data_IF_470520570191
#
_entry.id   IF_470520570191
#
_cell.length_a   1.000
_cell.length_b   1.000
_cell.length_c   1.000
_cell.angle_alpha   90.00
_cell.angle_beta   90.00
_cell.angle_gamma   90.00
#
_symmetry.space_group_name_H-M   'P 1'
#
loop_
_entity.id
_entity.type
_entity.pdbx_description
1 polymer ?
#
# COMPACT_ATOMS: atom_id res chain seq x y z
N UNK A 1 -19.82 -4.51 34.16
CA UNK A 1 -18.68 -3.26 33.51
C UNK A 1 -19.35 -2.18 33.07
N UNK A 2 -20.42 -1.49 32.88
CA UNK A 2 -20.72 -0.43 32.76
C UNK A 2 -20.82 0.53 33.82
N UNK A 3 -20.79 0.31 34.88
CA UNK A 3 -20.58 1.04 36.36
C UNK A 3 -19.06 1.03 36.56
N UNK A 4 -17.67 0.96 35.77
CA UNK A 4 -16.37 0.93 35.89
C UNK A 4 -16.49 2.45 35.69
N UNK A 5 -15.60 3.08 36.26
CA UNK A 5 -14.91 4.75 36.14
C UNK A 5 -14.46 4.43 35.01
N UNK A 6 -14.31 5.63 34.05
CA UNK A 6 -13.61 5.65 32.66
C UNK A 6 -11.83 5.82 32.88
N UNK A 7 -11.21 5.89 34.14
CA UNK A 7 -10.18 6.11 34.55
C UNK A 7 -9.60 4.40 34.72
N UNK A 8 -10.43 3.77 35.37
CA UNK A 8 -9.86 2.16 35.43
C UNK A 8 -10.40 1.46 34.45
N UNK A 9 -10.95 1.90 33.42
CA UNK A 9 -11.43 1.24 31.93
C UNK A 9 -9.57 1.85 31.59
N UNK A 10 -9.30 2.70 30.93
CA UNK A 10 -7.55 2.91 30.40
C UNK A 10 -7.33 2.44 31.38
N UNK A 11 -6.90 2.62 32.80
CA UNK A 11 -6.29 1.62 33.19
C UNK A 11 -5.69 0.78 33.07
N UNK A 12 -7.00 -0.36 32.93
CA UNK A 12 -7.33 -1.71 32.16
C UNK A 12 -6.38 -2.38 30.83
N UNK A 13 -6.79 -1.08 29.87
CA UNK A 13 -6.23 -0.84 28.60
C UNK A 13 -4.92 -0.92 28.53
N UNK A 14 -3.71 0.06 29.47
CA UNK A 14 -2.77 -0.34 29.38
C UNK A 14 -1.81 -1.27 29.94
N UNK A 15 -2.56 -2.00 30.99
CA UNK A 15 -2.00 -3.43 30.65
C UNK A 15 -2.61 -4.59 29.95
N UNK A 16 -3.12 -4.88 28.93
CA UNK A 16 -4.06 -5.59 28.06
C UNK A 16 -2.73 -5.53 27.04
N UNK A 17 -3.31 -7.09 26.08
CA UNK A 17 -2.39 -7.18 24.99
C UNK A 17 -3.82 -6.69 24.16
N UNK A 18 -3.48 -6.81 22.87
CA UNK A 18 -4.44 -6.24 21.62
C UNK A 18 -5.27 -7.26 21.67
N UNK A 19 -5.34 -8.71 22.23
CA UNK A 19 -6.24 -9.80 22.11
C UNK A 19 -7.07 -9.43 22.99
N UNK A 20 -7.07 -9.08 24.33
CA UNK A 20 -7.72 -9.13 25.43
C UNK A 20 -8.75 -7.88 25.61
N UNK A 21 -8.02 -6.72 25.04
CA UNK A 21 -8.62 -5.27 24.31
C UNK A 21 -9.98 -6.03 23.20
N UNK A 22 -9.60 -6.61 22.52
CA UNK A 22 -10.26 -6.92 21.83
C UNK A 22 -11.41 -7.94 22.00
N UNK A 23 -11.53 -8.64 22.89
CA UNK A 23 -12.03 -9.96 23.41
C UNK A 23 -12.98 -8.93 24.55
N UNK A 24 -12.50 -7.98 25.39
CA UNK A 24 -13.25 -6.83 26.11
C UNK A 24 -13.99 -6.08 25.12
N UNK A 25 -13.66 -5.26 23.93
CA UNK A 25 -14.74 -4.53 23.56
C UNK A 25 -15.52 -5.27 22.87
N UNK A 26 -15.67 -6.63 22.54
CA UNK A 26 -17.16 -7.30 21.80
C UNK A 26 -18.04 -7.49 23.24
N UNK A 27 -17.74 -7.62 24.60
CA UNK A 27 -18.41 -7.68 25.00
C UNK A 27 -19.20 -5.90 26.10
N UNK A 28 -17.95 -5.30 26.14
CA UNK A 28 -18.91 -3.73 26.47
C UNK A 28 -18.68 -2.96 25.39
N UNK A 29 -20.01 -1.93 25.59
CA UNK A 29 -20.43 -1.28 24.40
C UNK A 29 -19.15 0.30 24.64
N UNK A 30 -18.70 0.39 25.83
CA UNK A 30 -18.29 1.94 26.44
C UNK A 30 -16.54 1.87 26.07
N UNK A 31 -16.16 0.58 26.87
CA UNK A 31 -14.86 0.11 26.05
C UNK A 31 -14.80 -0.17 24.14
N UNK A 32 -15.86 -0.57 23.44
CA UNK A 32 -15.54 -0.99 22.15
C UNK A 32 -15.80 0.66 21.43
N UNK A 33 -15.86 1.70 22.11
CA UNK A 33 -16.03 3.09 21.52
C UNK A 33 -14.48 3.74 22.01
N UNK A 34 -14.29 3.41 23.37
CA UNK A 34 -12.97 4.08 23.11
C UNK A 34 -11.56 3.59 22.51
N UNK A 35 -11.82 1.96 22.54
CA UNK A 35 -10.57 1.43 21.55
C UNK A 35 -10.89 1.57 20.30
N UNK A 36 -12.08 1.77 19.59
CA UNK A 36 -12.25 1.85 18.62
C UNK A 36 -11.12 2.20 17.68
N UNK A 37 -10.39 3.27 17.41
CA UNK A 37 -9.54 4.38 16.95
C UNK A 37 -8.26 3.38 16.73
N UNK A 38 -8.12 2.81 17.67
CA UNK A 38 -6.76 2.00 18.26
C UNK A 38 -6.78 0.48 17.53
N UNK A 39 -8.08 -0.73 17.62
CA UNK A 39 -8.93 -1.53 17.19
C UNK A 39 -8.50 -1.45 15.26
N UNK A 40 -8.87 -0.54 15.03
CA UNK A 40 -9.09 0.27 13.45
C UNK A 40 -7.99 0.54 12.86
N UNK A 41 -6.60 1.10 13.45
CA UNK A 41 -5.51 1.96 12.94
C UNK A 41 -4.58 0.99 12.01
N UNK A 42 -4.59 -0.54 12.20
CA UNK A 42 -3.93 -1.28 11.45
C UNK A 42 -4.83 -2.73 11.15
N UNK A 43 -4.47 -2.49 9.95
CA UNK A 43 -5.44 -3.92 9.27
C UNK A 43 -4.17 -4.21 7.96
N UNK A 44 -4.30 -5.92 8.45
CA UNK A 44 -3.15 -6.97 7.66
C UNK A 44 -4.02 -7.92 7.70
N UNK A 45 -3.69 -8.51 6.25
CA UNK A 45 -4.53 -9.57 5.26
C UNK A 45 -3.84 -10.75 6.22
N UNK A 46 -3.09 -11.14 6.62
CA UNK A 46 -2.63 -11.96 7.59
C UNK A 46 -3.38 -12.53 8.71
N UNK A 47 -4.49 -11.49 9.33
CA UNK A 47 -4.73 -11.55 10.74
C UNK A 47 -6.36 -11.36 10.07
N UNK A 48 -7.08 -11.10 9.50
CA UNK A 48 -8.54 -10.71 9.16
C UNK A 48 -8.86 -10.96 7.50
N UNK A 49 -10.10 -11.21 7.71
CA UNK A 49 -11.01 -11.38 6.33
C UNK A 49 -11.20 -10.43 5.61
N UNK A 50 -10.47 -9.68 4.22
CA UNK A 50 -10.83 -8.54 3.56
C UNK A 50 -12.40 -8.23 3.43
N UNK A 51 -12.86 -9.31 2.97
CA UNK A 51 -14.65 -8.72 2.90
C UNK A 51 -15.23 -8.67 3.84
N UNK A 52 -14.75 -9.33 5.34
CA UNK A 52 -15.67 -8.40 5.99
C UNK A 52 -15.04 -7.30 6.78
N UNK A 53 -13.61 -7.23 6.26
CA UNK A 53 -13.18 -5.64 6.80
C UNK A 53 -13.77 -4.45 5.80
N UNK A 54 -14.11 -5.14 4.45
CA UNK A 54 -14.58 -4.10 3.73
C UNK A 54 -16.28 -3.97 3.96
N UNK A 55 -16.69 -5.19 4.15
CA UNK A 55 -17.96 -4.72 4.53
C UNK A 55 -18.19 -4.17 5.81
N UNK A 56 -17.98 -4.12 7.12
CA UNK A 56 -17.84 -3.06 7.95
C UNK A 56 -17.40 -1.38 7.71
N UNK A 57 -15.80 -1.34 6.66
CA UNK A 57 -15.84 -0.09 6.23
C UNK A 57 -17.18 0.89 6.01
N UNK A 58 -17.79 -0.46 4.82
CA UNK A 58 -19.00 0.54 3.83
C UNK A 58 -19.92 0.29 4.81
N UNK A 59 -20.46 -0.32 6.21
CA UNK A 59 -21.44 0.00 6.68
C UNK A 59 -20.70 0.98 7.87
N UNK A 60 -20.14 1.76 8.22
CA UNK A 60 -19.34 2.63 9.16
C UNK A 60 -18.38 3.37 8.37
N UNK A 61 -18.60 4.57 7.96
CA UNK A 61 -17.34 5.13 7.37
C UNK A 61 -16.50 5.73 8.53
N UNK A 62 -16.72 6.30 9.50
CA UNK A 62 -15.89 6.51 10.14
C UNK A 62 -14.83 5.73 10.50
N UNK A 63 -15.17 4.48 10.53
CA UNK A 63 -13.82 3.66 11.04
C UNK A 63 -12.70 3.63 9.76
N UNK A 64 -13.22 4.25 8.42
CA UNK A 64 -12.21 4.14 7.59
C UNK A 64 -11.09 4.87 8.02
N UNK A 65 -11.11 6.50 8.30
CA UNK A 65 -11.09 7.48 8.90
C UNK A 65 -9.74 6.97 10.09
N UNK A 66 -9.73 5.97 10.97
CA UNK A 66 -9.05 5.95 11.65
C UNK A 66 -7.73 4.51 11.09
N UNK A 67 -8.09 4.09 10.16
CA UNK A 67 -6.98 3.69 8.97
C UNK A 67 -6.03 3.96 8.64
N UNK A 68 -5.24 3.95 9.47
CA UNK A 68 -3.53 4.56 9.21
C UNK A 68 -2.97 3.53 8.57
N UNK A 69 -2.58 2.15 8.86
CA UNK A 69 -1.55 1.32 8.07
C UNK A 69 -2.44 0.26 7.64
N UNK A 70 -2.07 -0.51 6.00
CA UNK A 70 -2.63 -1.56 5.87
C UNK A 70 -1.27 -2.54 5.59
N UNK A 71 -1.28 -3.66 5.63
CA UNK A 71 -0.40 -4.94 5.18
C UNK A 71 -1.17 -5.55 4.35
N UNK A 72 -0.78 -6.24 3.26
CA UNK A 72 -1.40 -6.92 1.91
C UNK A 72 -0.52 -8.22 1.55
N UNK A 73 -0.90 -9.54 2.13
CA UNK A 73 0.26 -10.14 1.67
C UNK A 73 -1.20 -11.31 1.53
N UNK A 74 -1.62 -11.83 0.52
CA UNK A 74 -2.03 -12.51 -0.10
C UNK A 74 -1.65 -13.83 -0.41
N UNK A 75 -0.75 -14.29 -0.40
CA UNK A 75 0.32 -15.87 -0.63
C UNK A 75 0.62 -15.89 0.47
N UNK A 76 0.73 -15.32 1.83
CA UNK A 76 1.18 -15.90 3.30
C UNK A 76 0.10 -17.05 3.49
N UNK A 77 1.31 -17.72 4.36
CA UNK A 77 0.43 -19.51 4.78
C UNK A 77 -0.59 -18.43 5.65
N UNK A 78 -0.57 -17.74 6.21
CA UNK A 78 -2.06 -17.35 6.94
C UNK A 78 -3.46 -17.19 5.74
N UNK A 79 -2.99 -16.66 4.67
CA UNK A 79 -4.39 -15.96 3.82
C UNK A 79 -4.66 -16.84 3.43
N UNK A 80 -3.87 -18.27 3.11
CA UNK A 80 -4.44 -19.87 2.87
C UNK A 80 -5.34 -20.29 3.86
N UNK A 81 -5.11 -20.13 5.02
CA UNK A 81 -5.67 -20.94 6.15
C UNK A 81 -6.97 -19.96 6.35
N UNK A 82 -7.69 -19.13 5.70
CA UNK A 82 -9.11 -18.19 5.92
C UNK A 82 -9.40 -18.93 4.93
N UNK A 83 -10.83 -19.12 5.37
CA UNK A 83 -11.46 -19.69 4.14
C UNK A 83 -12.43 -18.37 3.46
N UNK A 84 -12.51 -18.27 2.43
CA UNK A 84 -12.49 -17.03 1.44
C UNK A 84 -14.13 -16.79 1.85
N UNK A 85 -14.48 -15.49 2.52
CA UNK A 85 -15.89 -15.28 2.78
C UNK A 85 -16.27 -14.32 2.03
N UNK A 86 -16.85 -14.79 0.95
CA UNK A 86 -17.49 -14.87 -0.04
C UNK A 86 -18.96 -13.28 0.56
N UNK A 87 -18.23 -12.19 0.09
CA UNK A 87 -19.94 -10.70 0.35
C UNK A 87 -21.20 -11.39 -0.16
N UNK A 88 -21.86 -11.16 0.54
CA UNK A 88 -23.68 -11.44 0.20
C UNK A 88 -23.79 -10.18 -0.61
N UNK A 89 -24.53 -10.53 -1.58
CA UNK A 89 -25.21 -9.58 -3.16
C UNK A 89 -25.93 -8.49 -2.25
N UNK A 90 -26.00 -8.66 -0.84
CA UNK A 90 -26.16 -7.24 0.00
C UNK A 90 -25.09 -6.62 0.55
N UNK A 91 -24.33 -6.89 0.89
CA UNK A 91 -23.14 -6.37 1.10
C UNK A 91 -22.42 -5.96 0.17
N UNK A 92 -22.29 -6.43 -1.19
CA UNK A 92 -21.86 -6.08 -2.04
C UNK A 92 -21.94 -4.57 -2.70
N UNK A 93 -23.58 -4.83 -2.58
CA UNK A 93 -24.66 -3.81 -3.13
C UNK A 93 -24.80 -2.63 -2.10
N UNK A 94 -24.29 -2.63 -0.71
CA UNK A 94 -23.83 -1.82 0.34
C UNK A 94 -22.59 -1.22 0.04
N UNK A 95 -21.38 -1.87 -0.26
CA UNK A 95 -19.92 -1.20 -0.50
C UNK A 95 -19.89 -0.36 -1.88
N UNK A 96 -20.48 -0.87 -2.82
CA UNK A 96 -20.94 -0.12 -4.12
C UNK A 96 -21.60 1.15 -3.77
N UNK A 97 -22.51 1.40 -3.03
CA UNK A 97 -23.47 2.07 -2.59
C UNK A 97 -22.57 3.65 -2.08
N UNK A 98 -21.56 2.22 -0.98
CA UNK A 98 -20.71 3.49 0.04
C UNK A 98 -19.42 4.04 -1.53
N UNK A 99 -18.68 3.20 -2.07
CA UNK A 99 -17.67 3.89 -2.73
C UNK A 99 -18.33 4.98 -3.76
N UNK A 100 -19.68 4.66 -4.08
CA UNK A 100 -20.07 5.86 -5.23
C UNK A 100 -20.63 7.38 -4.30
N UNK A 101 -20.81 6.89 -2.95
CA UNK A 101 -20.84 8.32 -1.98
C UNK A 101 -19.81 9.00 -1.82
N UNK A 102 -18.59 8.21 -1.59
CA UNK A 102 -17.21 8.98 -1.71
C UNK A 102 -16.77 9.14 -2.33
N UNK A 103 -17.14 8.79 -3.78
CA UNK A 103 -16.04 8.51 -5.52
C UNK A 103 -17.05 8.84 -6.69
N UNK A 104 -17.73 9.97 -6.62
CA UNK A 104 -18.83 9.85 -8.26
C UNK A 104 -17.84 8.96 -9.32
N UNK A 105 -17.01 10.02 -9.60
CA UNK A 105 -16.43 9.09 -10.65
C UNK A 105 -15.48 8.06 -10.63
N UNK A 106 -14.69 7.46 -9.51
CA UNK A 106 -13.75 6.44 -9.31
C UNK A 106 -15.21 5.34 -9.50
N UNK A 107 -16.37 5.78 -8.59
CA UNK A 107 -17.45 4.26 -8.74
C UNK A 107 -17.77 4.18 -10.37
N UNK A 108 -18.15 4.79 -11.00
CA UNK A 108 -17.97 4.53 -12.58
C UNK A 108 -16.89 3.37 -13.26
N UNK A 109 -15.92 3.78 -12.69
CA UNK A 109 -14.53 3.27 -12.97
C UNK A 109 -15.06 1.50 -12.42
N UNK A 110 -15.28 1.51 -11.06
CA UNK A 110 -15.04 0.69 -10.39
C UNK A 110 -16.10 -0.52 -10.22
N UNK A 111 -17.66 0.73 -10.50
CA UNK A 111 -18.75 -0.28 -10.61
C UNK A 111 -19.05 -1.30 -11.72
N UNK A 112 -18.07 -0.94 -13.19
CA UNK A 112 -18.03 -1.72 -14.30
C UNK A 112 -16.74 -3.24 -14.01
N UNK A 113 -16.03 -2.96 -13.22
CA UNK A 113 -14.87 -4.12 -13.08
C UNK A 113 -15.40 -4.90 -11.17
N UNK A 114 -16.11 -4.23 -10.99
CA UNK A 114 -16.69 -5.20 -9.64
C UNK A 114 -17.84 -5.79 -9.93
N UNK A 115 -18.64 -5.61 -10.61
CA UNK A 115 -19.56 -6.47 -11.20
C UNK A 115 -19.18 -7.28 -12.14
N UNK A 116 -18.57 -7.47 -12.70
CA UNK A 116 -17.84 -8.36 -13.85
C UNK A 116 -16.72 -9.16 -12.81
N UNK A 117 -16.09 -8.93 -11.69
CA UNK A 117 -14.88 -9.49 -11.16
C UNK A 117 -15.13 -9.70 -9.77
N UNK A 118 -16.33 -9.55 -9.00
CA UNK A 118 -17.19 -10.30 -7.73
C UNK A 118 -17.13 -11.65 -8.00
N UNK A 119 -16.66 -11.88 -9.50
CA UNK A 119 -17.35 -13.57 -9.22
C UNK A 119 -16.28 -14.45 -8.53
N UNK A 120 -16.65 -15.37 -7.68
CA UNK A 120 -15.76 -16.34 -6.89
C UNK A 120 -14.70 -16.64 -7.68
N UNK A 121 -14.45 -17.29 -8.56
CA UNK A 121 -13.78 -17.96 -9.44
C UNK A 121 -12.83 -17.69 -10.55
N UNK A 122 -12.90 -16.55 -11.10
CA UNK A 122 -12.35 -16.16 -11.59
C UNK A 122 -10.55 -15.08 -10.99
N UNK A 123 -10.58 -14.79 -10.13
CA UNK A 123 -9.19 -14.82 -9.50
C UNK A 123 -8.59 -14.82 -9.80
N UNK A 124 -8.29 -15.77 -10.25
CA UNK A 124 -7.03 -17.12 -10.38
C UNK A 124 -6.49 -16.65 -11.82
N UNK A 125 -7.56 -16.52 -12.79
CA UNK A 125 -7.60 -16.19 -14.33
C UNK A 125 -6.94 -14.60 -14.75
N UNK A 126 -7.13 -13.80 -13.87
CA UNK A 126 -7.32 -12.30 -14.21
C UNK A 126 -6.20 -11.80 -13.42
N UNK A 127 -4.99 -11.16 -14.01
CA UNK A 127 -4.19 -10.30 -13.12
C UNK A 127 -4.29 -9.04 -13.21
N UNK A 128 -5.68 -8.81 -12.26
CA UNK A 128 -5.97 -6.98 -12.02
C UNK A 128 -5.51 -7.41 -10.53
N UNK A 129 -5.41 -5.97 -9.81
CA UNK A 129 -5.42 -5.46 -8.54
C UNK A 129 -6.53 -6.32 -7.89
N UNK A 130 -6.42 -6.86 -6.63
CA UNK A 130 -7.18 -7.50 -5.90
C UNK A 130 -8.62 -5.89 -6.19
N UNK A 131 -9.72 -6.30 -6.45
CA UNK A 131 -10.52 -5.68 -6.25
C UNK A 131 -10.66 -5.26 -4.62
N UNK A 132 -10.80 -6.57 -4.30
CA UNK A 132 -10.82 -6.13 -2.12
C UNK A 132 -9.55 -4.50 -1.84
N UNK A 133 -8.55 -4.94 -1.63
CA UNK A 133 -7.17 -3.77 -1.52
C UNK A 133 -8.17 -2.47 -2.01
N UNK A 134 -8.23 -2.43 -3.71
CA UNK A 134 -8.59 -1.11 -3.80
C UNK A 134 -9.99 -0.65 -3.67
N UNK A 135 -10.54 -1.41 -2.83
CA UNK A 135 -11.82 -1.18 -2.49
C UNK A 135 -12.00 -0.29 -1.07
N UNK A 136 -11.15 -1.54 -0.06
CA UNK A 136 -10.58 -0.65 0.97
C UNK A 136 -9.57 0.53 0.82
N UNK A 137 -8.70 0.70 -0.02
CA UNK A 137 -8.31 2.43 -0.51
C UNK A 137 -8.55 3.02 -0.42
N UNK A 138 -10.23 3.05 -1.12
CA UNK A 138 -11.02 4.36 -1.28
C UNK A 138 -12.01 4.36 0.03
N UNK A 139 -11.93 3.57 0.77
CA UNK A 139 -13.10 3.49 2.17
C UNK A 139 -12.19 3.92 3.17
N UNK A 140 -10.20 4.39 2.78
CA UNK A 140 -9.63 4.68 3.85
C UNK A 140 -8.97 6.15 3.70
N UNK A 141 -9.27 7.17 4.04
CA UNK A 141 -8.82 8.32 3.25
C UNK A 141 -7.33 8.59 3.62
N UNK A 142 -7.53 8.39 5.16
CA UNK A 142 -6.34 8.76 6.31
C UNK A 142 -5.10 7.66 6.34
N UNK A 143 -5.07 6.92 5.16
CA UNK A 143 -3.82 5.79 5.40
C UNK A 143 -2.84 6.25 5.30
N UNK A 144 -1.46 6.13 5.69
CA UNK A 144 -0.64 6.83 6.28
C UNK A 144 0.33 5.92 5.67
N UNK A 145 0.46 4.35 5.64
CA UNK A 145 1.12 3.40 5.55
C UNK A 145 0.86 2.35 4.68
N UNK A 146 1.30 1.95 3.65
CA UNK A 146 0.91 0.70 2.58
C UNK A 146 2.02 -0.54 2.50
N UNK A 147 2.20 -1.74 3.12
CA UNK A 147 2.54 -2.63 2.29
C UNK A 147 1.93 -3.60 1.82
N UNK A 148 2.66 -3.75 0.72
CA UNK A 148 2.04 -4.70 -0.71
C UNK A 148 3.18 -5.90 -0.84
N UNK A 149 2.75 -7.29 -0.62
CA UNK A 149 3.44 -7.99 -0.91
C UNK A 149 2.76 -9.31 -1.41
N UNK A 150 3.75 -10.12 -2.14
CA UNK A 150 3.19 -11.38 -3.73
C UNK A 150 2.57 -11.15 -4.43
N UNK A 151 2.76 -9.86 -5.10
CA UNK A 151 1.39 -9.59 -6.04
C UNK A 151 1.93 -9.98 -7.48
N UNK A 152 1.30 -11.03 -7.90
CA UNK A 152 2.39 -11.68 -9.44
C UNK A 152 1.59 -10.99 -10.57
N UNK A 153 0.68 -9.83 -10.45
CA UNK A 153 -0.26 -9.38 -11.69
C UNK A 153 -0.71 -8.29 -11.09
N UNK A 154 0.85 -7.10 -10.79
CA UNK A 154 0.60 -5.73 -11.41
C UNK A 154 0.99 -5.30 -12.55
N UNK A 155 0.06 -5.72 -13.22
CA UNK A 155 0.77 -5.02 -14.99
C UNK A 155 0.55 -3.82 -14.79
N UNK A 156 1.60 -3.03 -15.32
CA UNK A 156 1.99 -1.58 -15.52
C UNK A 156 1.05 -0.70 -15.85
N UNK A 157 0.06 -1.27 -16.37
CA UNK A 157 -1.03 -0.13 -17.09
C UNK A 157 -2.48 -0.39 -16.08
N UNK A 158 -2.51 -1.48 -15.29
CA UNK A 158 -3.41 -1.37 -14.31
C UNK A 158 -3.39 -1.10 -12.81
N UNK A 159 -2.38 -1.33 -12.45
CA UNK A 159 -2.06 -1.63 -10.80
C UNK A 159 -2.47 0.04 -10.76
N UNK A 160 -1.33 0.88 -11.20
CA UNK A 160 -1.19 2.03 -11.32
C UNK A 160 -2.10 3.33 -11.27
N UNK A 161 -3.33 2.65 -11.75
CA UNK A 161 -4.72 3.29 -12.14
C UNK A 161 -5.45 3.85 -10.86
N UNK A 162 -5.44 2.70 -10.27
CA UNK A 162 -6.33 2.68 -8.62
C UNK A 162 -5.56 3.94 -7.80
N UNK A 163 -4.09 4.01 -7.94
CA UNK A 163 -3.14 4.84 -7.18
C UNK A 163 -3.64 6.77 -7.88
N UNK A 164 -3.98 6.55 -9.09
CA UNK A 164 -4.02 7.91 -10.00
C UNK A 164 -5.51 7.99 -10.43
N UNK A 165 -6.70 7.54 -10.01
CA UNK A 165 -7.57 7.76 -10.22
C UNK A 165 -7.73 9.50 -10.24
N UNK A 166 -7.90 10.09 -11.35
CA UNK A 166 -8.29 11.33 -11.68
C UNK A 166 -8.97 11.98 -10.97
N UNK A 167 -10.11 11.71 -10.18
CA UNK A 167 -10.98 12.11 -9.71
C UNK A 167 -11.19 11.74 -8.03
N UNK A 168 -10.56 10.38 -7.54
CA UNK A 168 -10.33 9.82 -6.54
C UNK A 168 -9.55 11.08 -5.38
N UNK A 169 -9.77 11.50 -4.02
CA UNK A 169 -9.25 11.94 -3.49
C UNK A 169 -7.48 11.04 -3.13
N UNK A 170 -6.28 12.04 -3.80
CA UNK A 170 -5.16 11.25 -3.82
C UNK A 170 -5.16 10.48 -2.50
N UNK A 171 -4.22 9.20 -2.35
CA UNK A 171 -3.93 8.89 -1.10
C UNK A 171 -2.76 10.54 -0.37
N UNK A 172 -3.60 11.22 -0.56
CA UNK A 172 -2.63 12.71 0.25
C UNK A 172 -1.95 12.44 1.29
N UNK A 173 -3.01 11.58 2.16
CA UNK A 173 -1.97 10.91 3.97
C UNK A 173 -0.61 9.70 3.70
N UNK A 174 -0.96 9.12 2.24
CA UNK A 174 0.09 8.18 2.51
C UNK A 174 1.61 8.17 2.61
N UNK A 175 2.35 8.22 3.56
CA UNK A 175 3.47 8.72 3.67
C UNK A 175 4.80 7.71 3.32
N UNK A 176 4.46 6.33 3.61
CA UNK A 176 5.21 5.36 3.46
C UNK A 176 4.38 4.05 2.43
N UNK A 177 5.24 3.89 1.64
CA UNK A 177 4.89 2.33 0.82
C UNK A 177 5.95 1.37 0.48
N UNK A 178 5.55 0.49 0.65
CA UNK A 178 6.60 -0.67 0.88
C UNK A 178 5.97 -1.98 -0.02
N UNK A 179 6.75 -1.91 -1.40
CA UNK A 179 6.55 -2.92 -2.25
C UNK A 179 7.15 -4.49 -2.36
N UNK A 180 6.93 -5.61 -1.89
CA UNK A 180 8.19 -6.53 -1.64
C UNK A 180 6.98 -8.07 -2.71
N UNK A 181 8.03 -8.76 -3.58
CA UNK A 181 7.91 -10.03 -3.50
C UNK A 181 7.30 -10.10 -5.07
N UNK A 182 7.54 -8.56 -5.72
CA UNK A 182 6.64 -9.07 -7.00
C UNK A 182 7.70 -9.48 -8.11
N UNK A 183 7.39 -10.76 -8.55
CA UNK A 183 8.13 -11.75 -9.69
C UNK A 183 7.13 -11.35 -10.91
N UNK A 184 7.83 -11.44 -12.25
CA UNK A 184 7.11 -11.49 -13.83
C UNK A 184 6.71 -10.45 -14.51
N UNK A 185 6.65 -8.95 -13.69
CA UNK A 185 5.85 -8.16 -14.35
C UNK A 185 7.59 -6.97 -14.25
N UNK A 186 7.64 -5.93 -15.42
CA UNK A 186 7.71 -4.69 -15.36
C UNK A 186 6.93 -3.96 -14.10
N UNK A 187 7.43 -2.98 -13.56
CA UNK A 187 6.82 -2.23 -12.08
C UNK A 187 7.02 -0.94 -13.04
N UNK A 188 5.84 0.21 -13.18
CA UNK A 188 5.96 1.16 -13.70
C UNK A 188 5.97 2.22 -12.30
N UNK A 189 7.26 2.10 -11.23
CA UNK A 189 6.95 3.30 -10.00
C UNK A 189 6.88 4.63 -10.26
N UNK A 190 6.96 4.93 -11.61
CA UNK A 190 6.68 6.48 -11.67
C UNK A 190 5.21 6.88 -10.98
N UNK A 191 4.43 6.57 -11.68
CA UNK A 191 2.81 6.84 -11.25
C UNK A 191 2.74 7.50 -9.42
N UNK A 192 3.62 6.48 -8.49
CA UNK A 192 3.55 6.42 -7.30
C UNK A 192 4.64 7.31 -6.55
N UNK A 193 5.52 7.53 -7.22
CA UNK A 193 6.47 8.53 -6.77
C UNK A 193 6.14 9.87 -6.79
N UNK A 194 4.90 10.57 -8.36
CA UNK A 194 4.35 11.39 -7.68
C UNK A 194 3.35 11.47 -6.98
N UNK A 195 3.03 11.00 -5.77
CA UNK A 195 1.90 11.00 -4.74
C UNK A 195 2.77 12.30 -3.86
N UNK A 196 2.18 13.18 -3.59
CA UNK A 196 2.43 14.43 -3.13
C UNK A 196 3.03 14.32 -1.71
N UNK A 197 2.19 13.27 -0.60
CA UNK A 197 2.30 13.29 0.80
C UNK A 197 3.62 11.95 0.73
N UNK A 198 4.14 11.14 -0.55
CA UNK A 198 4.78 10.18 -0.58
C UNK A 198 6.27 10.39 0.23
N UNK A 199 6.68 10.23 1.24
CA UNK A 199 7.71 10.34 2.12
C UNK A 199 9.03 9.08 1.21
N UNK A 200 8.26 7.92 1.94
CA UNK A 200 9.46 6.94 1.93
C UNK A 200 8.43 5.87 1.14
N UNK A 201 9.45 5.34 0.20
CA UNK A 201 8.80 4.22 -1.11
C UNK A 201 10.31 2.99 -0.30
N UNK A 202 10.06 1.87 -0.22
CA UNK A 202 10.50 0.69 -0.04
C UNK A 202 10.28 -0.51 -0.97
N UNK A 203 11.24 -1.00 -1.62
CA UNK A 203 11.19 -1.80 -2.95
C UNK A 203 12.02 -3.33 -2.88
N UNK A 204 11.29 -4.19 -2.59
CA UNK A 204 12.46 -5.58 -2.17
C UNK A 204 11.84 -6.46 -3.39
N UNK A 205 12.75 -7.10 -3.79
CA UNK A 205 12.69 -8.56 -4.60
C UNK A 205 11.87 -8.05 -5.90
N UNK A 206 11.75 -7.02 -6.38
CA UNK A 206 11.08 -6.84 -7.88
C UNK A 206 11.56 -7.30 -9.18
N UNK A 207 10.80 -7.67 -9.89
CA UNK A 207 12.33 -8.37 -10.84
C UNK A 207 12.70 -7.29 -11.95
N UNK A 208 12.07 -6.28 -12.20
CA UNK A 208 12.25 -5.20 -12.95
C UNK A 208 11.36 -3.80 -12.83
N UNK A 209 12.17 -3.09 -12.49
CA UNK A 209 10.95 -1.61 -12.33
C UNK A 209 12.01 -0.71 -13.06
N UNK A 210 10.41 -0.03 -14.27
CA UNK A 210 10.74 0.56 -15.19
C UNK A 210 10.54 1.90 -14.66
N UNK A 211 10.52 3.04 -15.66
CA UNK A 211 10.64 4.43 -15.74
C UNK A 211 10.21 4.61 -17.21
N UNK A 212 8.63 3.70 -17.60
CA UNK A 212 8.65 4.29 -18.62
C UNK A 212 7.99 5.92 -18.70
N UNK A 213 8.32 6.47 -19.78
CA UNK A 213 8.21 7.96 -20.43
C UNK A 213 7.02 7.83 -20.99
N UNK A 214 5.65 7.31 -19.85
CA UNK A 214 4.47 8.07 -20.14
C UNK A 214 4.63 9.44 -20.54
N UNK A 215 3.35 10.33 -21.04
CA UNK A 215 3.59 11.95 -20.88
C UNK A 215 3.13 12.60 -19.84
N UNK A 216 3.98 12.06 -18.87
CA UNK A 216 3.65 12.47 -17.25
C UNK A 216 4.42 14.20 -17.57
N UNK A 217 3.39 15.17 -17.27
CA UNK A 217 4.78 16.34 -16.72
C UNK A 217 5.92 16.72 -16.63
N UNK A 218 6.73 16.90 -17.23
CA UNK A 218 8.38 16.99 -16.97
C UNK A 218 7.91 18.05 -15.97
N UNK A 219 7.78 19.19 -15.31
CA UNK A 219 7.88 20.01 -14.41
C UNK A 219 6.74 18.86 -12.28
N UNK A 220 6.22 17.40 -12.88
CA UNK A 220 6.19 17.03 -11.92
C UNK A 220 6.66 16.64 -11.45
N UNK A 221 7.20 17.36 -10.12
CA UNK A 221 8.60 16.64 -9.05
C UNK A 221 7.71 15.24 -7.90
N UNK A 222 8.56 14.62 -7.81
CA UNK A 222 8.29 13.81 -6.59
C UNK A 222 8.65 14.27 -4.97
N UNK A 223 7.88 13.75 -4.36
CA UNK A 223 8.19 14.94 -2.79
C UNK A 223 8.57 13.59 -1.66
N UNK A 224 9.20 11.80 -2.48
CA UNK A 224 10.07 11.48 -1.99
C UNK A 224 11.10 11.80 -1.33
N UNK A 225 11.18 11.34 0.25
CA UNK A 225 12.89 11.87 0.77
C UNK A 225 13.77 10.44 0.79
N UNK A 226 13.24 8.77 1.30
CA UNK A 226 13.56 7.89 1.40
C UNK A 226 13.34 6.90 0.11
N UNK A 227 14.02 6.37 -0.40
CA UNK A 227 14.00 5.30 -0.77
C UNK A 227 15.11 4.33 -1.03
N UNK A 228 14.08 3.19 -0.89
CA UNK A 228 15.14 1.83 -0.74
C UNK A 228 14.95 0.54 -1.30
N UNK A 229 15.47 -0.18 -2.27
CA UNK A 229 16.18 -1.14 -2.92
C UNK A 229 16.50 -2.15 -2.82
N UNK A 230 15.56 -3.10 -2.41
CA UNK A 230 15.93 -4.04 -1.73
C UNK A 230 16.32 -5.44 -2.26
N UNK A 231 17.38 -6.27 -2.77
CA UNK A 231 16.96 -7.41 -3.47
C UNK A 231 16.76 -7.08 -5.22
N UNK A 232 17.60 -6.57 -5.81
CA UNK A 232 17.37 -5.73 -7.42
C UNK A 232 18.10 -6.85 -7.69
N UNK A 233 18.37 -6.70 -9.04
CA UNK A 233 18.57 -7.00 -10.00
C UNK A 233 19.61 -5.68 -10.92
N UNK A 234 21.32 -5.81 -10.93
CA UNK A 234 21.83 -4.67 -11.25
C UNK A 234 21.10 -3.73 -12.65
N UNK A 235 20.00 -5.44 -13.28
CA UNK A 235 19.80 -4.99 -15.14
C UNK A 235 18.45 -4.47 -14.05
N UNK A 236 17.97 -4.08 -13.63
CA UNK A 236 16.55 -3.48 -12.95
C UNK A 236 16.80 -1.84 -12.40
N UNK A 237 18.10 -1.34 -12.36
CA UNK A 237 18.48 -0.19 -11.93
C UNK A 237 18.86 0.91 -13.50
N UNK A 238 17.85 0.93 -13.61
CA UNK A 238 17.78 2.43 -14.68
C UNK A 238 18.03 3.52 -14.09
N UNK A 239 18.78 3.37 -13.09
CA UNK A 239 19.15 4.53 -11.85
C UNK A 239 19.12 6.02 -12.71
N UNK A 240 19.78 6.09 -13.93
CA UNK A 240 19.84 7.51 -14.23
C UNK A 240 18.49 8.40 -14.71
N UNK A 241 17.36 7.62 -14.47
CA UNK A 241 16.17 8.53 -14.82
C UNK A 241 15.68 8.94 -13.68
N UNK A 242 15.90 7.95 -12.42
CA UNK A 242 15.65 8.63 -11.21
C UNK A 242 15.75 10.40 -10.86
N UNK A 243 16.86 10.78 -10.88
CA UNK A 243 17.54 11.98 -10.26
C UNK A 243 16.46 13.39 -10.63
N UNK A 244 15.93 13.23 -12.03
CA UNK A 244 14.93 14.33 -12.76
C UNK A 244 13.61 14.37 -11.86
N UNK A 245 13.07 13.74 -11.16
CA UNK A 245 11.85 13.13 -10.72
C UNK A 245 11.90 13.26 -9.10
N UNK A 246 13.26 13.03 -8.28
CA UNK A 246 13.12 12.61 -6.88
C UNK A 246 14.03 13.87 -6.27
N UNK A 247 13.17 15.13 -6.69
CA UNK A 247 14.09 16.26 -6.24
C UNK A 247 14.12 16.49 -4.44
N UNK A 248 13.84 15.83 -3.62
CA UNK A 248 13.57 15.96 -2.04
C UNK A 248 14.37 14.91 -1.51
N UNK A 249 15.16 13.99 -2.41
CA UNK A 249 15.62 12.92 -1.85
C UNK A 249 16.82 13.02 -1.43
N UNK A 250 16.65 12.63 0.21
CA UNK A 250 17.97 12.45 0.97
C UNK A 250 18.47 11.16 1.65
N UNK A 251 17.62 10.20 1.45
CA UNK A 251 17.86 8.87 1.43
C UNK A 251 17.86 8.00 -0.06
N UNK A 252 19.15 7.43 -0.27
CA UNK A 252 19.05 6.27 -1.24
C UNK A 252 20.06 5.17 -1.06
N UNK A 253 19.25 4.21 -0.59
CA UNK A 253 19.88 2.17 -0.40
C UNK A 253 19.62 1.62 -1.72
N UNK A 254 20.82 0.75 -2.33
CA UNK A 254 20.23 -0.10 -2.42
C UNK A 254 21.15 -1.86 -2.17
N UNK A 255 20.18 -2.70 -1.50
CA UNK A 255 20.83 -3.95 -1.53
C UNK A 255 20.70 -4.54 -2.28
N UNK A 256 21.81 -5.56 -2.84
CA UNK A 256 21.66 -6.42 -3.88
C UNK A 256 21.77 -7.76 -3.43
N UNK A 257 20.58 -8.86 -3.83
CA UNK A 257 20.64 -10.17 -3.67
C UNK A 257 21.70 -11.04 -4.03
N UNK A 258 22.50 -10.49 -4.75
CA UNK A 258 23.78 -11.71 -5.64
C UNK A 258 24.73 -10.11 -5.45
N UNK A 259 26.22 -10.71 -4.84
CA UNK A 259 26.96 -9.75 -4.75
C UNK A 259 27.91 -10.41 -5.94
N UNK A 260 27.88 -10.82 -6.98
CA UNK A 260 28.30 -11.27 -8.28
C UNK A 260 28.04 -10.44 -9.00
N UNK A 261 27.27 -9.88 -9.26
CA UNK A 261 26.20 -8.84 -9.93
C UNK A 261 26.62 -7.15 -9.62
N UNK A 262 27.88 -6.69 -8.75
CA UNK A 262 28.03 -5.83 -9.19
C UNK A 262 28.18 -4.66 -10.18
N UNK A 263 28.28 -3.35 -9.84
CA UNK A 263 28.28 -2.48 -11.00
C UNK A 263 28.88 -2.87 -11.85
N UNK A 264 28.58 -2.86 -13.53
CA UNK A 264 29.77 -2.90 -14.44
C UNK A 264 30.32 -1.24 -14.70
N UNK A 265 31.33 -0.98 -14.95
CA UNK A 265 31.75 0.29 -15.56
C UNK A 265 30.98 1.54 -15.83
N UNK A 266 29.72 1.09 -16.45
CA UNK A 266 28.66 1.59 -17.72
C UNK A 266 27.69 1.95 -16.62
N UNK A 267 27.63 1.18 -15.59
CA UNK A 267 26.84 1.81 -14.56
C UNK A 267 26.51 2.48 -13.61
N UNK A 268 28.31 3.39 -13.51
CA UNK A 268 28.91 4.37 -12.70
C UNK A 268 28.07 5.52 -13.16
N UNK A 269 28.00 6.12 -14.65
CA UNK A 269 27.28 7.07 -15.41
C UNK A 269 26.11 7.58 -14.49
N UNK A 270 24.85 6.43 -14.41
CA UNK A 270 23.44 7.06 -14.09
C UNK A 270 23.56 7.37 -12.43
N UNK A 271 24.77 6.69 -11.75
CA UNK A 271 25.27 7.14 -10.21
C UNK A 271 25.43 8.37 -10.32
N UNK A 272 26.63 8.80 -10.43
CA UNK A 272 26.93 10.18 -10.77
C UNK A 272 26.37 11.03 -10.89
N UNK A 273 25.37 10.70 -12.14
CA UNK A 273 24.20 12.30 -12.44
C UNK A 273 23.43 12.24 -11.35
N UNK A 274 23.20 10.79 -10.76
CA UNK A 274 22.56 11.31 -9.53
C UNK A 274 23.04 12.20 -8.55
N UNK A 275 24.50 11.32 -7.95
CA UNK A 275 24.88 12.27 -6.91
C UNK A 275 25.19 13.67 -7.45
N UNK A 276 25.22 14.31 -8.86
CA UNK A 276 25.34 15.70 -8.97
C UNK A 276 24.47 15.60 -9.31
N UNK A 277 23.02 15.49 -9.51
CA UNK A 277 21.74 16.37 -9.02
C UNK A 277 21.07 16.17 -8.04
N UNK A 278 21.61 15.79 -6.58
CA UNK A 278 21.03 15.25 -5.31
C UNK A 278 22.15 15.90 -3.98
N UNK A 279 23.67 16.51 -4.67
CA UNK A 279 24.79 16.65 -3.90
C UNK A 279 24.47 17.56 -2.94
N UNK A 280 23.20 18.75 -3.02
CA UNK A 280 22.90 19.09 -1.54
C UNK A 280 21.85 18.63 -0.77
N UNK A 281 20.60 17.76 -1.60
CA UNK A 281 20.20 17.23 -0.73
C UNK A 281 20.05 15.49 -0.07
N UNK A 282 21.08 14.93 -0.94
CA UNK A 282 21.45 13.49 -0.40
C UNK A 282 22.53 13.51 0.91
N UNK A 283 21.69 12.74 2.42
CA UNK A 283 22.38 12.83 3.31
C UNK A 283 22.70 11.36 3.92
N UNK A 284 22.25 10.43 3.05
CA UNK A 284 22.64 8.64 3.15
C UNK A 284 22.82 8.26 1.93
N UNK A 285 24.27 7.49 1.59
CA UNK A 285 23.92 6.62 -0.01
C UNK A 285 24.30 5.37 0.84
N UNK A 286 23.90 4.18 0.24
CA UNK A 286 24.29 2.80 0.94
C UNK A 286 24.05 1.86 -0.34
N UNK A 287 25.19 1.47 -0.90
CA UNK A 287 25.27 -0.14 -1.89
C UNK A 287 25.77 -1.34 -1.04
N UNK A 288 24.85 -1.92 -0.59
CA UNK A 288 24.68 -3.39 0.14
C UNK A 288 24.90 -4.36 -0.91
N UNK A 289 25.58 -5.42 -0.26
CA UNK A 289 25.60 -7.02 -1.37
C UNK A 289 25.27 -7.58 0.25
N UNK A 290 23.47 -7.83 0.13
CA UNK A 290 23.53 -9.17 1.52
C UNK A 290 24.48 -10.18 0.70
N UNK A 291 25.07 -10.66 1.72
CA UNK A 291 26.00 -12.15 1.46
C UNK A 291 24.97 -12.82 1.62
#
# INVERSE_FOLDING_TARGET
MDALPDELILYLLDHSDLASIWALSLVNRRLSLIVRPELYERYSFDRGHPELFLRTLAASSDLGTFVKQITWDNKSAAAKAHPHYLLSPRDERSVLRRIRQCHESAAAIFSGRLATKIVPWEFDKHPSIDPYLAAILLLTPHLEELSIASFNSWSVNQGCMTLQLPDSPPMFHLKKLSLSRFVGSNFNILPILMLPSLRTVEVENVSRITFANGRHDSNAKSSVEHLHLVGQSPQTLQVAKFPSVLRDLKTFSVHYRNPGAWLRPKDFTPLTDLLHDHCHSLEYLSFEARA
#
